data_IF_806034154068
#
_entry.id   IF_806034154068
#
_cell.length_a   1.000
_cell.length_b   1.000
_cell.length_c   1.000
_cell.angle_alpha   90.00
_cell.angle_beta   90.00
_cell.angle_gamma   90.00
#
_symmetry.space_group_name_H-M   'P 1'
#
loop_
_entity.id
_entity.type
_entity.pdbx_description
1 polymer ?
#
# COMPACT_ATOMS: atom_id res chain seq x y z
N UNK A 1 -34.19 32.73 -1.47
CA UNK A 1 -34.59 31.35 -2.52
C UNK A 1 -32.81 30.96 -2.79
N UNK A 2 -32.13 30.61 -2.05
CA UNK A 2 -31.26 29.04 -1.98
C UNK A 2 -30.37 28.76 -2.84
N UNK A 3 -29.18 28.25 -2.82
CA UNK A 3 -28.45 27.99 -2.05
C UNK A 3 -27.24 27.60 -2.31
N UNK A 4 -25.98 28.04 -1.25
CA UNK A 4 -24.67 28.02 -1.19
C UNK A 4 -23.95 26.50 -1.26
N UNK A 5 -24.48 25.36 -2.61
CA UNK A 5 -23.94 24.25 -2.41
C UNK A 5 -22.33 24.06 -2.18
N UNK A 6 -22.29 24.20 -1.04
CA UNK A 6 -21.27 23.47 -0.37
C UNK A 6 -20.73 22.42 -0.07
N UNK A 7 -19.81 21.85 -1.29
CA UNK A 7 -19.61 20.26 -1.42
C UNK A 7 -18.66 20.04 -0.54
N UNK A 8 -18.52 19.55 0.61
CA UNK A 8 -17.52 19.35 1.36
C UNK A 8 -16.23 18.10 0.61
N UNK A 9 -15.38 18.51 0.80
CA UNK A 9 -14.30 18.29 0.63
C UNK A 9 -14.15 16.62 0.20
N UNK A 10 -13.76 15.68 -0.55
CA UNK A 10 -12.98 14.70 -0.74
C UNK A 10 -12.21 14.06 0.02
N UNK A 11 -12.87 13.81 1.28
CA UNK A 11 -12.35 13.52 2.82
C UNK A 11 -12.42 12.28 2.83
N UNK A 12 -13.23 11.10 1.99
CA UNK A 12 -13.20 9.47 2.18
C UNK A 12 -12.25 8.97 0.88
N UNK A 13 -11.30 9.64 0.08
CA UNK A 13 -10.24 9.57 -0.07
C UNK A 13 -8.85 9.64 0.45
N UNK A 14 -8.67 10.86 1.03
CA UNK A 14 -8.00 11.47 1.79
C UNK A 14 -7.78 10.26 2.94
N UNK A 15 -9.00 9.67 3.50
CA UNK A 15 -8.78 8.86 4.80
C UNK A 15 -7.86 7.36 4.43
N UNK A 16 -8.05 6.75 3.49
CA UNK A 16 -7.90 5.70 2.26
C UNK A 16 -6.59 5.83 1.97
N UNK A 17 -6.44 6.72 1.46
CA UNK A 17 -4.81 7.66 0.68
C UNK A 17 -3.64 7.28 2.31
N UNK A 18 -4.48 7.80 3.82
CA UNK A 18 -3.63 8.05 4.78
C UNK A 18 -3.37 6.58 4.99
N UNK A 19 -3.85 5.59 5.02
CA UNK A 19 -3.93 3.73 5.77
C UNK A 19 -3.31 3.15 4.70
N UNK A 20 -3.02 3.36 3.15
CA UNK A 20 -2.44 3.20 2.40
C UNK A 20 -0.99 3.29 2.93
N UNK A 21 -0.85 4.37 2.96
CA UNK A 21 0.84 5.06 3.16
C UNK A 21 1.25 5.01 4.27
N UNK A 22 0.30 4.58 5.42
CA UNK A 22 0.95 3.49 6.77
C UNK A 22 1.38 2.78 6.56
N UNK A 23 0.67 1.84 6.10
CA UNK A 23 0.47 0.61 5.58
C UNK A 23 1.78 0.10 4.47
N UNK A 24 1.82 1.06 3.76
CA UNK A 24 3.08 1.04 2.81
C UNK A 24 4.54 1.19 3.62
N UNK A 25 4.32 2.29 4.50
CA UNK A 25 5.57 2.61 5.35
C UNK A 25 5.90 1.51 7.02
N UNK A 26 4.77 0.82 7.11
CA UNK A 26 4.97 -0.47 7.88
C UNK A 26 5.37 -2.13 7.04
N UNK A 27 5.42 -1.53 5.84
CA UNK A 27 5.62 -2.92 5.32
C UNK A 27 7.49 -2.75 4.84
N UNK A 28 7.79 -1.55 4.01
CA UNK A 28 9.08 -1.33 4.70
C UNK A 28 10.10 -1.37 5.95
N UNK A 29 9.35 -1.11 6.76
CA UNK A 29 9.98 -1.44 8.24
C UNK A 29 9.82 -2.20 8.60
N UNK A 30 8.65 -3.51 8.32
CA UNK A 30 8.99 -4.95 8.40
C UNK A 30 9.85 -5.21 7.26
N UNK A 31 10.23 -5.15 6.40
CA UNK A 31 11.39 -5.63 5.52
C UNK A 31 13.03 -5.16 6.03
N UNK A 32 12.74 -3.72 6.34
CA UNK A 32 14.27 -2.95 7.42
C UNK A 32 14.56 -3.82 8.20
N UNK A 33 13.45 -4.72 9.22
CA UNK A 33 14.05 -5.48 10.46
C UNK A 33 14.29 -7.18 9.86
N UNK A 34 14.48 -7.27 8.71
CA UNK A 34 14.77 -8.34 7.89
C UNK A 34 13.39 -9.70 7.92
N UNK A 35 12.60 -8.85 7.78
CA UNK A 35 11.07 -9.97 7.92
C UNK A 35 10.52 -9.28 6.41
N UNK A 36 11.17 -9.41 5.38
CA UNK A 36 11.04 -9.24 4.13
C UNK A 36 9.79 -10.22 3.43
N UNK A 37 10.36 -12.05 3.93
CA UNK A 37 9.10 -12.73 3.14
C UNK A 37 7.98 -12.50 3.88
N UNK A 38 7.65 -11.98 5.01
CA UNK A 38 6.45 -11.48 5.76
C UNK A 38 6.15 -10.09 4.95
N UNK A 39 6.94 -8.96 4.44
CA UNK A 39 6.26 -7.84 4.15
C UNK A 39 5.87 -8.20 2.72
N UNK A 40 6.19 -8.90 1.92
CA UNK A 40 6.07 -9.45 0.96
C UNK A 40 4.45 -10.22 0.64
N UNK A 41 4.67 -10.53 1.72
CA UNK A 41 3.23 -11.46 1.84
C UNK A 41 1.91 -10.53 2.22
N UNK A 42 2.37 -9.99 3.16
CA UNK A 42 0.77 -8.75 3.39
C UNK A 42 1.00 -7.90 1.96
N UNK A 43 2.20 -7.57 1.66
CA UNK A 43 1.93 -6.23 0.28
C UNK A 43 1.47 -6.99 -0.86
N UNK A 44 1.72 -8.73 -1.09
CA UNK A 44 0.88 -9.57 -1.90
C UNK A 44 -0.92 -9.55 -1.67
N UNK A 45 -1.02 -9.21 -0.42
CA UNK A 45 -2.78 -9.29 0.23
C UNK A 45 -3.31 -7.47 0.04
N UNK A 46 -2.61 -6.45 0.05
CA UNK A 46 -2.72 -5.53 0.01
C UNK A 46 -3.20 -5.31 -1.74
N UNK A 47 -2.59 -5.80 -2.58
CA UNK A 47 -2.57 -5.35 -3.71
C UNK A 47 -3.91 -6.25 -4.19
N UNK A 48 -4.10 -7.62 -3.44
CA UNK A 48 -5.34 -8.11 -3.89
C UNK A 48 -6.46 -7.32 -3.64
N UNK A 49 -6.45 -6.42 -2.34
CA UNK A 49 -7.51 -5.73 -1.98
C UNK A 49 -7.70 -4.53 -2.76
N UNK A 50 -6.76 -4.14 -3.37
CA UNK A 50 -7.16 -3.25 -3.69
C UNK A 50 -7.19 -3.03 -5.56
N UNK A 51 -7.05 -4.16 -6.01
CA UNK A 51 -6.98 -4.55 -7.35
C UNK A 51 -8.40 -4.06 -8.38
N UNK A 52 -9.45 -3.74 -7.63
CA UNK A 52 -10.45 -3.58 -7.99
C UNK A 52 -10.99 -2.13 -7.47
N UNK A 53 -10.51 -1.51 -6.80
CA UNK A 53 -10.90 -0.46 -6.11
C UNK A 53 -10.02 0.57 -6.22
N UNK A 54 -8.77 0.46 -6.36
CA UNK A 54 -8.38 1.90 -6.27
C UNK A 54 -6.88 1.72 -7.09
N UNK A 55 -6.91 1.84 -8.41
CA UNK A 55 -5.83 1.52 -9.58
C UNK A 55 -4.21 2.33 -8.93
N UNK A 56 -4.54 3.46 -8.13
CA UNK A 56 -3.24 4.29 -7.65
C UNK A 56 -2.64 3.46 -6.53
N UNK A 57 -3.64 3.23 -5.35
CA UNK A 57 -3.06 2.59 -4.48
C UNK A 57 -2.65 1.13 -4.78
N UNK A 58 -3.20 0.44 -5.47
CA UNK A 58 -2.79 -0.67 -6.21
C UNK A 58 -1.46 -1.10 -6.56
N UNK A 59 -1.14 -0.01 -7.65
CA UNK A 59 0.54 0.66 -8.42
C UNK A 59 1.57 1.03 -7.70
N UNK A 60 1.16 1.10 -6.37
CA UNK A 60 1.60 1.78 -5.09
C UNK A 60 2.01 0.27 -4.22
N UNK A 61 1.30 -0.74 -4.03
CA UNK A 61 1.40 -1.66 -3.22
C UNK A 61 2.18 -2.60 -4.10
N UNK A 62 2.27 -2.49 -5.81
CA UNK A 62 2.29 -4.02 -6.66
C UNK A 62 4.16 -3.50 -6.67
N UNK A 63 4.35 -2.20 -6.95
CA UNK A 63 5.75 -2.01 -7.04
C UNK A 63 6.62 -1.98 -5.70
N UNK A 64 5.94 -1.83 -4.73
CA UNK A 64 6.72 -2.41 -3.24
C UNK A 64 7.10 -3.40 -3.15
N UNK A 65 6.07 -4.77 -3.65
CA UNK A 65 5.87 -5.92 -4.04
C UNK A 65 6.96 -6.42 -4.56
N UNK A 66 7.06 -5.78 -6.00
CA UNK A 66 8.12 -6.53 -6.84
C UNK A 66 9.42 -6.32 -5.95
N UNK A 67 9.91 -4.69 -5.13
CA UNK A 67 10.83 -4.82 -4.68
C UNK A 67 11.35 -5.65 -3.28
N UNK A 68 10.60 -5.82 -2.71
CA UNK A 68 10.31 -7.31 -1.60
C UNK A 68 10.27 -8.37 -2.14
N UNK A 69 9.90 -8.72 -3.23
CA UNK A 69 10.39 -10.15 -3.77
C UNK A 69 11.75 -9.90 -4.38
N UNK A 70 12.54 -9.32 -5.03
CA UNK A 70 13.83 -9.03 -5.45
C UNK A 70 14.79 -9.08 -3.98
N UNK A 71 14.47 -8.92 -3.03
CA UNK A 71 14.94 -8.50 -1.79
C UNK A 71 14.72 -9.99 -1.04
N UNK A 72 13.85 -10.57 -1.26
CA UNK A 72 13.57 -11.79 -0.47
C UNK A 72 14.61 -13.15 -1.31
N UNK A 73 14.57 -12.61 -2.55
CA UNK A 73 15.32 -13.52 -3.22
C UNK A 73 17.02 -13.09 -3.06
N UNK A 74 17.48 -12.25 -2.70
CA UNK A 74 18.83 -11.83 -2.48
C UNK A 74 19.21 -11.99 -1.24
N UNK A 75 18.40 -12.41 0.09
CA UNK A 75 18.17 -12.80 1.21
C UNK A 75 18.17 -14.32 1.56
N UNK A 76 17.44 -14.80 0.50
CA UNK A 76 17.18 -16.59 0.35
C UNK A 76 18.39 -17.45 0.52
N UNK A 77 19.47 -16.38 -0.64
CA UNK A 77 20.78 -17.13 -1.11
C UNK A 77 21.68 -17.49 -0.09
N UNK A 78 22.63 -18.46 0.22
CA UNK A 78 22.95 -18.76 1.02
C UNK A 78 24.31 -18.46 1.00
#
# INVERSE_FOLDING_TARGET
>A
MNEHGNRPPQAAAAGTAGIDDLLLASLEALAAAGEVEQACRLAGRACALHRTRDAAAWNRFNVLLHRLSRQAEYHRQP
#
